data_IF_674443513296
#
_entry.id   IF_674443513296
#
_cell.length_a   1.000
_cell.length_b   1.000
_cell.length_c   1.000
_cell.angle_alpha   90.00
_cell.angle_beta   90.00
_cell.angle_gamma   90.00
#
_symmetry.space_group_name_H-M   'P 1'
#
loop_
_entity.id
_entity.type
_entity.pdbx_description
1 polymer ?
#
# COMPACT_ATOMS: atom_id res chain seq x y z
N UNK A 1 -1.69 -21.06 8.60
CA UNK A 1 -2.45 -21.07 9.51
C UNK A 1 -4.04 -21.75 9.49
N UNK A 2 -4.55 -22.10 9.00
CA UNK A 2 -5.41 -23.27 9.27
C UNK A 2 -5.37 -24.39 9.96
N UNK A 3 -4.13 -24.84 10.53
CA UNK A 3 -3.42 -26.14 10.79
C UNK A 3 -3.17 -25.76 12.68
N UNK A 4 -3.15 -24.29 12.90
CA UNK A 4 -2.59 -23.50 14.35
C UNK A 4 -3.85 -22.96 14.44
N UNK A 5 -5.28 -22.48 13.90
CA UNK A 5 -6.40 -22.76 14.12
C UNK A 5 -7.23 -23.86 14.77
N UNK A 6 -7.23 -25.06 13.61
CA UNK A 6 -7.08 -26.33 14.03
C UNK A 6 -6.90 -27.01 15.70
N UNK A 7 -5.46 -26.34 15.81
CA UNK A 7 -4.99 -27.05 17.20
C UNK A 7 -5.50 -25.87 18.04
N UNK A 8 -6.23 -24.63 18.03
CA UNK A 8 -6.49 -23.58 19.19
C UNK A 8 -7.91 -23.76 19.23
N UNK A 9 -8.25 -24.64 18.68
CA UNK A 9 -10.26 -24.70 18.13
C UNK A 9 -10.74 -24.66 19.63
N UNK A 10 -11.12 -23.31 20.12
CA UNK A 10 -11.87 -22.62 21.35
C UNK A 10 -12.07 -21.46 20.51
N UNK A 11 -13.82 -21.58 20.54
CA UNK A 11 -14.66 -20.56 20.39
C UNK A 11 -14.34 -19.86 18.64
N UNK A 12 -15.10 -18.62 18.26
CA UNK A 12 -15.62 -18.65 17.29
C UNK A 12 -13.86 -18.22 16.60
N UNK A 13 -13.52 -18.08 15.13
CA UNK A 13 -12.47 -17.82 14.30
C UNK A 13 -12.89 -16.89 13.64
N UNK A 14 -12.45 -15.51 13.88
CA UNK A 14 -12.70 -14.38 13.02
C UNK A 14 -11.54 -14.34 12.30
N UNK A 15 -11.32 -14.10 10.77
CA UNK A 15 -10.40 -14.14 10.01
C UNK A 15 -10.43 -12.89 9.05
N UNK A 16 -9.79 -11.99 9.29
CA UNK A 16 -9.63 -10.86 8.12
C UNK A 16 -8.80 -10.72 7.23
N UNK A 17 -9.17 -9.98 6.13
CA UNK A 17 -7.89 -9.50 4.95
C UNK A 17 -7.44 -10.63 4.41
N UNK A 18 -7.82 -11.97 4.41
CA UNK A 18 -7.35 -13.28 3.93
C UNK A 18 -8.61 -14.12 3.72
N UNK A 19 -8.48 -15.32 3.01
CA UNK A 19 -8.83 -16.37 3.44
C UNK A 19 -10.43 -16.41 2.61
N UNK A 20 -10.80 -15.47 2.08
CA UNK A 20 -11.80 -15.22 1.20
C UNK A 20 -12.23 -16.27 0.21
N UNK A 21 -11.43 -17.20 -0.60
CA UNK A 21 -10.74 -18.05 -1.74
C UNK A 21 -10.75 -19.42 -0.88
N UNK A 22 -10.66 -19.79 0.38
CA UNK A 22 -10.48 -20.76 1.55
C UNK A 22 -11.74 -21.18 2.17
N UNK A 23 -12.56 -20.64 1.84
CA UNK A 23 -14.07 -21.30 2.46
C UNK A 23 -14.07 -22.75 2.79
N UNK A 24 -13.67 -23.92 1.99
CA UNK A 24 -14.25 -25.07 1.95
C UNK A 24 -13.07 -25.45 2.54
N UNK A 25 -11.83 -25.39 2.77
CA UNK A 25 -10.84 -25.86 3.43
C UNK A 25 -11.04 -25.21 4.59
N UNK A 26 -11.93 -24.15 5.49
CA UNK A 26 -12.36 -24.22 6.76
C UNK A 26 -13.37 -24.58 7.09
N UNK A 27 -14.28 -24.90 6.48
CA UNK A 27 -15.37 -25.47 6.76
C UNK A 27 -14.72 -27.27 7.12
N UNK A 28 -14.16 -27.88 6.34
CA UNK A 28 -13.67 -29.21 6.68
C UNK A 28 -12.75 -29.55 7.97
N UNK A 29 -12.11 -28.23 8.25
CA UNK A 29 -11.29 -27.83 9.20
C UNK A 29 -11.75 -27.49 10.76
N UNK A 30 -12.42 -26.45 10.62
CA UNK A 30 -12.77 -25.92 11.95
C UNK A 30 -14.17 -25.64 12.11
N UNK A 31 -15.41 -26.47 11.06
CA UNK A 31 -16.37 -26.77 11.45
C UNK A 31 -17.07 -25.09 11.10
N UNK A 32 -18.24 -25.12 11.49
CA UNK A 32 -18.82 -23.66 11.70
C UNK A 32 -18.56 -22.59 12.85
N UNK A 33 -17.18 -22.51 13.23
CA UNK A 33 -16.52 -22.44 14.59
C UNK A 33 -15.96 -21.03 13.48
N UNK A 34 -16.65 -20.35 12.08
CA UNK A 34 -15.20 -19.24 11.72
C UNK A 34 -16.36 -18.69 11.18
N UNK A 35 -15.45 -17.17 10.47
CA UNK A 35 -15.75 -16.36 9.76
C UNK A 35 -15.16 -15.65 9.12
N UNK A 36 -14.87 -15.51 7.79
CA UNK A 36 -13.92 -14.74 7.14
C UNK A 36 -14.87 -13.31 6.72
N UNK A 37 -14.20 -11.87 7.11
CA UNK A 37 -14.67 -10.45 6.28
C UNK A 37 -13.05 -10.24 5.74
N UNK A 38 -13.24 -10.16 4.23
CA UNK A 38 -12.35 -10.29 3.29
C UNK A 38 -13.07 -9.39 2.16
N UNK A 39 -12.04 -8.67 1.51
CA UNK A 39 -12.76 -7.60 0.50
C UNK A 39 -11.33 -8.04 -1.21
N UNK A 40 -10.59 -9.03 -0.96
CA UNK A 40 -10.12 -9.37 -2.61
C UNK A 40 -11.14 -10.17 -3.04
N UNK A 41 -10.58 -10.24 -4.45
CA UNK A 41 -11.55 -11.04 -5.69
C UNK A 41 -11.86 -12.31 -4.86
N UNK A 42 -13.15 -12.76 -5.18
CA UNK A 42 -13.57 -13.81 -4.59
C UNK A 42 -13.42 -15.36 -5.80
N UNK A 43 -13.65 -16.56 -5.64
CA UNK A 43 -13.55 -17.66 -6.50
C UNK A 43 -15.26 -17.48 -7.06
N UNK A 44 -15.64 -18.40 -7.57
CA UNK A 44 -17.22 -18.51 -8.31
C UNK A 44 -17.39 -19.43 -7.24
N UNK A 45 -16.74 -20.30 -6.80
CA UNK A 45 -17.14 -21.25 -6.51
C UNK A 45 -17.27 -21.09 -4.64
N UNK A 46 -16.89 -20.47 -4.19
CA UNK A 46 -16.60 -19.87 -2.84
C UNK A 46 -17.88 -18.96 -2.47
N UNK A 47 -18.50 -18.30 -3.73
CA UNK A 47 -19.68 -17.31 -3.65
C UNK A 47 -20.73 -17.51 -2.38
N UNK A 48 -21.14 -18.91 -2.44
CA UNK A 48 -22.34 -19.15 -1.80
C UNK A 48 -21.89 -19.80 0.12
N UNK A 49 -20.60 -19.51 0.09
CA UNK A 49 -20.64 -19.63 1.43
C UNK A 49 -20.71 -18.73 2.05
N UNK A 50 -21.87 -19.33 3.29
CA UNK A 50 -22.11 -18.09 4.02
C UNK A 50 -21.24 -17.20 5.02
N UNK A 51 -20.17 -17.99 5.18
CA UNK A 51 -19.52 -18.21 6.83
C UNK A 51 -18.37 -16.95 6.09
N UNK A 52 -18.84 -16.78 4.70
CA UNK A 52 -17.70 -16.08 4.12
C UNK A 52 -18.61 -14.32 3.96
N UNK A 53 -18.22 -13.46 4.40
CA UNK A 53 -18.44 -12.35 4.26
C UNK A 53 -17.66 -11.52 3.53
N UNK A 54 -18.18 -11.17 2.22
CA UNK A 54 -16.72 -10.47 0.85
C UNK A 54 -17.83 -9.77 0.80
N UNK A 55 -17.03 -8.15 0.27
CA UNK A 55 -17.55 -6.96 -0.33
C UNK A 55 -18.35 -7.94 -1.67
N UNK A 56 -17.52 -8.48 -2.87
CA UNK A 56 -18.25 -8.99 -3.96
C UNK A 56 -18.92 -9.57 -4.23
N UNK A 57 -19.53 -10.06 -2.80
CA UNK A 57 -20.75 -10.91 -2.73
C UNK A 57 -22.13 -9.42 -2.42
N UNK A 58 -21.87 -8.59 -2.90
CA UNK A 58 -22.76 -7.31 -2.20
C UNK A 58 -22.37 -6.39 -3.82
N UNK A 59 -21.73 -6.31 -4.67
CA UNK A 59 -21.55 -5.18 -5.73
C UNK A 59 -20.57 -4.57 -5.28
N UNK A 60 -20.01 -4.60 -4.42
CA UNK A 60 -18.89 -3.96 -3.72
C UNK A 60 -17.68 -3.91 -4.50
N UNK A 61 -16.96 -2.83 -5.08
CA UNK A 61 -15.50 -3.46 -5.11
C UNK A 61 -14.74 -3.24 -4.21
N UNK A 62 -14.20 -4.33 -3.94
CA UNK A 62 -13.28 -4.65 -2.94
C UNK A 62 -11.38 -3.96 -2.85
N UNK A 63 -11.68 -3.63 -4.23
CA UNK A 63 -10.34 -3.11 -4.88
C UNK A 63 -10.36 -1.48 -4.61
N UNK A 64 -11.57 -1.38 -4.39
CA UNK A 64 -11.10 0.60 -4.14
C UNK A 64 -12.37 1.30 -3.72
N UNK A 65 -13.39 0.58 -3.33
CA UNK A 65 -15.30 1.24 -2.49
C UNK A 65 -14.56 0.66 -0.59
N UNK A 66 -13.97 -0.53 -0.77
CA UNK A 66 -14.04 -1.05 0.69
C UNK A 66 -12.65 -1.91 0.64
N UNK A 67 -11.87 -1.75 2.48
CA UNK A 67 -11.07 -2.54 2.27
C UNK A 67 -11.31 -3.24 3.83
N UNK A 68 -10.05 -4.10 4.44
CA UNK A 68 -10.70 -5.27 5.34
C UNK A 68 -10.85 -4.65 6.49
N UNK A 69 -10.04 -3.65 6.96
CA UNK A 69 -10.35 -2.83 8.12
C UNK A 69 -12.21 -2.01 7.73
N UNK A 70 -12.46 -1.51 6.51
CA UNK A 70 -14.04 -1.13 6.05
C UNK A 70 -15.00 -2.37 6.89
N UNK A 71 -14.60 -3.18 6.48
CA UNK A 71 -15.18 -5.06 6.42
C UNK A 71 -15.24 -4.97 8.20
N UNK A 72 -14.50 -5.07 8.59
CA UNK A 72 -14.57 -5.55 10.11
C UNK A 72 -15.29 -4.02 10.89
N UNK A 73 -15.13 -2.74 10.53
CA UNK A 73 -15.96 -1.42 10.71
C UNK A 73 -17.13 -1.68 10.83
N UNK A 74 -17.97 -2.20 9.98
CA UNK A 74 -19.09 -2.32 9.38
C UNK A 74 -19.67 -3.88 10.12
N UNK A 75 -18.64 -5.13 10.73
CA UNK A 75 -19.06 -6.11 11.45
C UNK A 75 -19.24 -5.27 12.68
N UNK A 76 -18.14 -4.46 12.99
CA UNK A 76 -17.84 -4.26 14.97
C UNK A 76 -19.31 -3.30 15.09
N UNK A 77 -19.57 -2.59 13.67
CA UNK A 77 -20.94 -1.36 14.13
C UNK A 77 -22.72 -2.24 14.18
N UNK A 78 -22.85 -3.42 13.33
CA UNK A 78 -23.52 -4.24 13.07
C UNK A 78 -23.66 -5.11 14.46
N UNK A 79 -22.95 -5.02 15.09
CA UNK A 79 -22.99 -5.81 16.62
C UNK A 79 -23.16 -4.89 18.15
N UNK A 80 -22.40 -3.77 17.65
CA UNK A 80 -22.61 -2.40 18.72
C UNK A 80 -22.51 -0.94 17.93
N UNK A 81 -23.73 -0.47 18.22
CA UNK A 81 -23.96 0.58 17.07
C UNK A 81 -22.69 1.90 18.02
N UNK A 82 -22.13 1.55 19.30
CA UNK A 82 -20.76 2.41 19.91
C UNK A 82 -20.09 2.37 19.16
N UNK A 83 -19.65 1.14 18.52
CA UNK A 83 -18.50 0.56 17.77
C UNK A 83 -18.38 1.98 16.56
N UNK A 84 -19.20 3.18 16.51
CA UNK A 84 -19.00 4.21 15.34
C UNK A 84 -17.64 4.71 15.43
N UNK A 85 -17.03 5.25 16.97
CA UNK A 85 -15.58 5.92 17.17
C UNK A 85 -14.75 5.07 16.46
N UNK A 86 -14.61 3.84 16.03
CA UNK A 86 -13.85 2.94 15.18
C UNK A 86 -13.78 3.57 13.86
N UNK A 87 -14.28 4.43 12.91
CA UNK A 87 -14.18 5.10 11.82
C UNK A 87 -13.25 5.32 11.77
N UNK A 88 -12.43 6.24 12.30
CA UNK A 88 -10.77 6.73 12.51
C UNK A 88 -10.06 5.58 11.94
N UNK A 89 -9.92 4.63 12.55
CA UNK A 89 -9.09 3.06 12.42
C UNK A 89 -9.45 2.65 11.06
N UNK A 90 -10.59 2.83 10.83
CA UNK A 90 -11.20 2.09 9.64
C UNK A 90 -10.60 3.02 8.45
N UNK A 91 -10.80 4.02 8.30
CA UNK A 91 -9.91 5.51 7.34
C UNK A 91 -8.37 4.82 7.32
N UNK A 92 -7.61 4.79 8.83
CA UNK A 92 -6.17 4.50 8.47
C UNK A 92 -6.15 3.54 7.38
N UNK A 93 -6.87 2.42 7.68
CA UNK A 93 -7.08 0.89 7.28
C UNK A 93 -6.96 1.23 5.93
N UNK A 94 -8.07 2.17 4.94
CA UNK A 94 -7.90 2.39 3.95
C UNK A 94 -7.26 3.06 3.29
N UNK A 95 -6.72 3.81 3.62
CA UNK A 95 -5.28 5.01 3.46
C UNK A 95 -4.12 3.91 3.04
N UNK A 96 -4.12 3.06 4.20
CA UNK A 96 -3.03 1.55 3.86
C UNK A 96 -3.17 0.83 2.70
N UNK A 97 -3.92 0.78 2.42
CA UNK A 97 -4.90 -0.36 0.99
C UNK A 97 -5.10 0.29 -0.25
N UNK A 98 -4.59 1.72 0.21
CA UNK A 98 -4.18 2.74 -1.29
C UNK A 98 -5.61 2.95 -1.90
N UNK A 99 -6.71 2.84 -1.05
CA UNK A 99 -8.09 3.23 -1.63
C UNK A 99 -8.61 4.07 -1.55
N UNK A 100 -7.69 5.29 -1.42
CA UNK A 100 -8.13 6.92 -1.81
C UNK A 100 -8.21 7.19 -3.39
N UNK A 101 -8.59 6.44 -4.42
CA UNK A 101 -8.59 6.23 -5.83
C UNK A 101 -9.64 7.51 -6.14
N UNK A 102 -10.33 7.80 -5.62
CA UNK A 102 -11.41 9.15 -6.33
C UNK A 102 -10.89 10.16 -6.82
N UNK A 103 -11.87 11.33 -6.81
CA UNK A 103 -11.08 12.43 -7.38
C UNK A 103 -10.03 13.36 -6.56
N UNK A 104 -9.42 13.82 -6.76
CA UNK A 104 -8.44 14.35 -5.60
C UNK A 104 -8.33 13.07 -4.34
N UNK A 105 -7.89 12.59 -4.48
CA UNK A 105 -7.52 11.40 -3.70
C UNK A 105 -7.83 11.16 -2.53
N UNK A 106 -9.88 10.93 -2.99
CA UNK A 106 -11.13 11.03 -2.09
C UNK A 106 -11.35 9.68 -2.06
N UNK A 107 -11.90 9.22 -0.91
CA UNK A 107 -11.89 8.26 -1.04
C UNK A 107 -13.81 7.56 -1.99
N UNK A 108 -14.08 6.43 -2.03
CA UNK A 108 -15.44 6.59 -2.83
C UNK A 108 -16.05 5.18 -2.41
N UNK A 109 -17.33 4.89 -2.66
CA UNK A 109 -17.70 4.05 -1.80
C UNK A 109 -18.10 4.03 -0.78
N UNK A 110 -18.17 2.47 0.06
CA UNK A 110 -18.51 2.29 1.52
C UNK A 110 -17.37 2.74 2.34
N UNK A 111 -15.75 3.50 2.37
CA UNK A 111 -14.78 4.08 2.75
C UNK A 111 -15.03 5.43 2.69
N UNK A 112 -15.94 6.02 1.72
CA UNK A 112 -16.35 7.80 1.62
C UNK A 112 -17.07 8.01 3.11
N UNK A 113 -18.19 6.82 2.93
CA UNK A 113 -19.32 6.68 3.95
C UNK A 113 -19.12 6.62 5.64
N UNK A 114 -17.54 5.98 5.60
CA UNK A 114 -16.99 5.55 6.90
C UNK A 114 -16.27 6.79 7.00
N UNK A 115 -15.59 7.68 5.72
CA UNK A 115 -14.84 8.80 6.34
C UNK A 115 -15.88 9.82 6.70
N UNK A 116 -16.51 9.83 6.21
CA UNK A 116 -18.14 10.81 6.51
C UNK A 116 -18.62 10.39 7.92
N UNK A 117 -18.54 9.22 8.37
CA UNK A 117 -18.91 8.98 10.04
C UNK A 117 -17.44 9.76 11.38
N UNK A 118 -16.30 9.10 10.29
CA UNK A 118 -15.28 9.56 11.04
C UNK A 118 -15.40 11.19 11.68
N UNK A 119 -15.46 12.09 10.25
CA UNK A 119 -15.94 13.53 10.44
C UNK A 119 -16.60 14.01 11.23
N UNK A 120 -17.93 13.56 11.50
CA UNK A 120 -19.13 13.46 11.56
C UNK A 120 -19.15 13.68 13.32
N UNK A 121 -18.13 12.54 13.64
CA UNK A 121 -17.83 12.64 15.17
C UNK A 121 -16.20 13.15 15.61
N UNK A 122 -15.88 14.16 14.70
CA UNK A 122 -14.63 15.11 15.08
C UNK A 122 -13.16 13.96 15.63
N UNK A 123 -13.41 12.54 14.98
CA UNK A 123 -12.11 12.12 14.83
C UNK A 123 -10.87 12.04 13.82
N UNK A 124 -11.34 12.41 12.68
CA UNK A 124 -10.48 13.17 11.33
C UNK A 124 -10.93 14.22 10.70
N UNK A 125 -10.25 15.44 10.42
CA UNK A 125 -10.35 16.03 9.88
C UNK A 125 -10.31 16.05 8.37
N UNK A 126 -11.37 16.18 7.06
CA UNK A 126 -10.86 15.75 5.90
C UNK A 126 -11.19 16.89 5.06
N UNK A 127 -9.88 17.79 4.39
CA UNK A 127 -10.03 18.84 3.72
C UNK A 127 -9.01 18.51 2.37
N UNK A 128 -9.01 19.53 1.50
CA UNK A 128 -8.13 19.57 0.08
C UNK A 128 -7.07 19.98 0.37
N UNK A 129 -5.63 19.89 0.79
CA UNK A 129 -4.19 20.16 0.77
C UNK A 129 -3.44 20.02 0.16
N UNK A 130 -2.31 20.34 0.13
CA UNK A 130 -1.12 20.14 -0.48
C UNK A 130 -0.40 18.34 0.19
N UNK A 131 0.04 17.30 -0.62
CA UNK A 131 -0.06 16.31 -0.49
C UNK A 131 1.65 16.29 -0.61
N UNK A 132 2.23 16.17 0.41
CA UNK A 132 3.93 15.68 0.35
C UNK A 132 3.95 14.71 1.36
N UNK A 133 4.75 13.67 0.69
CA UNK A 133 5.01 12.31 2.20
C UNK A 133 5.68 13.19 3.22
N UNK A 134 5.13 12.16 4.50
CA UNK A 134 5.49 12.83 5.48
C UNK A 134 5.27 14.32 5.90
N UNK A 135 3.72 14.77 5.81
CA UNK A 135 3.53 15.77 5.89
C UNK A 135 3.36 16.30 7.36
N UNK A 136 3.72 15.87 8.31
CA UNK A 136 3.37 15.89 9.82
C UNK A 136 5.10 15.93 10.50
N UNK A 137 5.75 15.01 9.60
CA UNK A 137 7.28 14.90 10.08
C UNK A 137 8.40 14.95 9.25
N UNK A 138 8.18 15.22 8.25
CA UNK A 138 9.27 15.42 7.34
C UNK A 138 9.87 17.31 7.10
N UNK A 139 10.99 17.38 7.42
CA UNK A 139 11.03 18.62 7.01
C UNK A 139 10.56 19.12 5.46
N UNK A 140 10.37 20.58 4.69
CA UNK A 140 9.97 20.36 3.75
C UNK A 140 10.49 19.95 2.52
N UNK A 141 11.73 20.77 2.27
CA UNK A 141 12.29 19.51 1.27
C UNK A 141 12.41 18.03 1.25
N UNK A 142 12.66 17.75 2.57
CA UNK A 142 12.91 16.21 2.47
C UNK A 142 11.26 15.60 1.98
N UNK A 143 10.00 16.31 2.29
CA UNK A 143 9.00 15.89 1.83
C UNK A 143 8.60 16.32 0.32
N UNK A 144 9.29 17.29 -0.04
CA UNK A 144 8.95 17.68 -1.57
C UNK A 144 9.92 16.51 -2.46
N UNK A 145 11.36 15.97 -1.66
CA UNK A 145 11.90 14.97 -2.24
C UNK A 145 11.71 13.47 -2.83
N UNK A 146 10.95 13.58 -1.58
CA UNK A 146 10.28 12.12 -0.94
C UNK A 146 9.04 11.61 -1.82
N UNK A 147 8.46 12.47 -2.48
CA UNK A 147 6.97 12.24 -3.29
C UNK A 147 7.48 12.38 -4.46
N UNK A 148 7.21 10.77 -4.69
CA UNK A 148 6.92 10.11 -6.08
C UNK A 148 5.73 10.06 -6.70
N UNK A 149 5.13 10.50 -6.14
CA UNK A 149 3.71 10.71 -6.81
C UNK A 149 3.13 12.42 -6.15
N UNK A 150 3.08 12.72 -7.85
CA UNK A 150 3.72 12.52 -9.16
C UNK A 150 5.05 12.68 -8.55
N UNK A 151 5.60 12.09 -10.10
CA UNK A 151 6.98 11.98 -10.02
C UNK A 151 7.28 13.37 -10.90
N UNK A 152 8.50 14.14 -10.16
CA UNK A 152 8.74 15.72 -10.44
C UNK A 152 10.43 15.43 -11.38
N UNK A 153 10.24 14.89 -13.09
CA UNK A 153 11.79 15.05 -12.61
C UNK A 153 13.02 16.02 -12.23
N UNK A 154 13.83 15.39 -11.72
CA UNK A 154 15.19 16.63 -11.04
C UNK A 154 14.77 17.51 -9.84
N UNK A 155 13.05 17.09 -9.16
CA UNK A 155 13.02 16.94 -7.81
C UNK A 155 12.83 15.75 -6.77
N UNK A 156 12.16 14.60 -7.42
CA UNK A 156 11.78 13.75 -7.07
C UNK A 156 13.28 12.90 -6.68
N UNK A 157 13.47 12.51 -5.28
CA UNK A 157 14.56 11.82 -4.86
C UNK A 157 16.03 13.05 -4.96
N UNK A 158 15.72 14.19 -5.25
CA UNK A 158 16.74 15.36 -5.32
C UNK A 158 16.71 16.61 -3.48
N UNK A 159 17.10 16.48 -3.05
CA UNK A 159 16.81 16.85 -1.62
C UNK A 159 17.57 18.44 -1.78
N UNK A 160 18.61 18.06 -2.69
CA UNK A 160 19.18 19.94 -2.47
C UNK A 160 18.80 20.67 -4.11
N UNK A 161 17.87 20.07 -5.05
CA UNK A 161 17.05 20.61 -5.87
C UNK A 161 15.81 21.31 -5.63
N UNK A 162 15.43 20.16 -4.23
CA UNK A 162 14.05 20.57 -3.55
C UNK A 162 13.88 21.78 -2.98
N UNK A 163 15.46 21.83 -2.17
CA UNK A 163 15.64 23.06 -1.22
C UNK A 163 16.39 24.49 -2.16
N UNK A 164 16.62 24.10 -3.11
CA UNK A 164 16.71 25.56 -4.21
C UNK A 164 15.64 25.67 -4.80
N UNK A 165 14.53 25.09 -4.85
CA UNK A 165 13.67 25.64 -5.53
C UNK A 165 12.52 26.16 -4.68
N UNK A 166 12.42 25.59 -3.38
CA UNK A 166 11.89 26.08 -2.26
C UNK A 166 11.97 27.85 -1.45
N UNK A 167 13.66 27.53 -1.09
CA UNK A 167 14.12 29.05 -0.82
C UNK A 167 13.87 30.04 -1.85
N UNK A 168 13.65 29.50 -3.56
CA UNK A 168 12.75 30.78 -4.42
C UNK A 168 11.72 31.36 -4.02
N UNK A 169 10.70 30.90 -3.76
CA UNK A 169 9.46 30.95 -3.64
C UNK A 169 9.21 31.61 -2.11
N UNK A 170 10.58 32.19 -1.17
CA UNK A 170 10.56 33.22 -0.41
C UNK A 170 9.60 32.16 1.05
N UNK A 171 9.29 31.43 0.72
CA UNK A 171 8.69 30.53 1.93
C UNK A 171 9.54 30.29 2.74
N UNK A 172 9.74 30.65 4.41
CA UNK A 172 10.49 30.32 5.40
C UNK A 172 10.32 29.03 6.05
N UNK A 173 11.60 28.24 5.44
CA UNK A 173 11.78 26.85 5.85
C UNK A 173 12.05 26.09 7.32
N UNK A 174 12.63 27.41 7.80
CA UNK A 174 12.54 27.14 8.95
C UNK A 174 12.14 28.23 10.46
N UNK A 175 11.28 27.71 11.15
CA UNK A 175 11.23 28.16 12.33
C UNK A 175 12.21 28.30 13.37
N UNK A 176 13.15 29.51 13.50
CA UNK A 176 13.91 28.79 14.13
C UNK A 176 15.69 28.19 13.84
N UNK A 177 15.69 27.17 14.90
CA UNK A 177 16.48 26.01 14.51
C UNK A 177 15.85 24.92 13.73
N UNK A 178 14.19 24.65 13.74
CA UNK A 178 13.73 23.85 13.59
C UNK A 178 13.18 23.93 11.85
N UNK A 179 13.22 22.75 11.03
CA UNK A 179 12.86 22.42 9.85
C UNK A 179 11.31 22.77 9.86
N UNK A 180 10.48 23.50 9.07
CA UNK A 180 9.32 23.48 9.25
C UNK A 180 8.56 22.44 8.51
N UNK A 181 7.69 21.57 8.49
CA UNK A 181 7.19 20.50 7.10
C UNK A 181 5.62 21.52 6.95
N UNK A 182 5.21 20.26 5.61
CA UNK A 182 3.81 20.87 5.36
C UNK A 182 3.32 20.97 6.00
N UNK A 183 2.67 20.56 6.76
CA UNK A 183 1.43 21.36 7.93
C UNK A 183 1.18 22.53 8.70
N UNK A 184 2.89 22.66 8.93
CA UNK A 184 2.60 24.48 9.37
C UNK A 184 2.78 25.38 9.14
N UNK A 185 2.70 25.36 7.43
CA UNK A 185 2.66 26.26 6.17
C UNK A 185 0.87 27.32 6.37
N UNK A 186 1.05 28.03 6.21
CA UNK A 186 0.12 28.89 5.59
C UNK A 186 -0.67 28.31 4.67
N UNK A 187 -1.73 29.09 4.02
CA UNK A 187 -2.49 28.91 2.66
C UNK A 187 -1.97 29.56 1.57
N UNK A 188 -1.09 30.91 2.05
CA UNK A 188 -0.60 31.48 0.95
C UNK A 188 0.67 31.00 0.47
N UNK A 189 1.55 30.24 1.92
CA UNK A 189 2.61 29.45 1.61
C UNK A 189 2.74 27.99 0.75
N UNK A 190 1.92 27.54 1.23
CA UNK A 190 1.29 26.22 0.07
C UNK A 190 1.01 26.71 -1.21
N UNK A 191 0.61 27.91 -1.44
CA UNK A 191 0.28 28.67 -3.33
C UNK A 191 1.64 28.69 -3.23
N UNK A 192 2.43 29.86 -2.73
CA UNK A 192 3.74 29.85 -3.33
C UNK A 192 4.19 28.28 -3.90
N UNK A 193 4.50 27.42 -2.67
CA UNK A 193 5.36 26.29 -3.02
C UNK A 193 4.97 25.34 -4.12
N UNK A 194 3.10 25.27 -4.63
CA UNK A 194 2.84 25.07 -5.91
C UNK A 194 3.47 25.39 -7.06
N UNK A 195 3.31 27.05 -6.73
CA UNK A 195 3.90 27.94 -7.97
C UNK A 195 5.11 27.59 -8.39
N UNK A 196 5.90 27.94 -7.19
CA UNK A 196 7.84 27.21 -7.43
C UNK A 196 7.60 25.81 -8.36
N UNK A 197 6.75 24.85 -7.73
CA UNK A 197 7.05 23.48 -7.97
C UNK A 197 7.28 23.23 -10.09
N UNK A 198 5.68 23.78 -9.82
CA UNK A 198 4.82 23.81 -11.16
C UNK A 198 5.83 25.14 -12.03
N UNK A 199 7.03 25.97 -11.88
CA UNK A 199 7.50 26.61 -13.18
C UNK A 199 8.34 25.83 -12.86
N UNK A 200 9.01 25.27 -12.08
CA UNK A 200 10.46 24.34 -12.30
C UNK A 200 9.69 22.87 -13.48
N UNK A 201 8.95 22.85 -13.59
CA UNK A 201 8.23 21.76 -14.04
C UNK A 201 7.79 21.88 -15.41
N UNK A 202 7.82 23.19 -15.90
CA UNK A 202 7.92 24.26 -17.85
C UNK A 202 7.86 23.49 -18.52
N UNK A 203 6.23 23.34 -18.71
CA UNK A 203 6.29 22.54 -20.38
C UNK A 203 5.82 21.30 -20.14
N UNK A 204 6.23 19.91 -19.55
CA UNK A 204 5.88 19.39 -19.37
C UNK A 204 4.78 18.51 -18.20
N UNK A 205 3.42 18.74 -18.62
CA UNK A 205 2.74 18.24 -17.52
C UNK A 205 2.24 18.93 -16.31
N UNK A 206 2.86 20.05 -16.30
CA UNK A 206 2.45 21.08 -14.92
C UNK A 206 1.01 20.75 -14.19
N UNK A 207 0.06 20.98 -14.95
CA UNK A 207 -1.27 20.92 -15.39
C UNK A 207 -1.77 19.14 -14.41
N UNK A 208 -1.06 18.18 -14.66
CA UNK A 208 -0.82 17.06 -14.08
C UNK A 208 -0.14 16.48 -12.70
N UNK A 209 1.07 17.23 -12.44
CA UNK A 209 1.52 17.90 -11.23
C UNK A 209 0.94 18.48 -10.53
N UNK A 210 -0.09 19.44 -10.62
CA UNK A 210 -0.43 20.36 -10.10
C UNK A 210 -1.69 19.55 -9.13
N UNK A 211 -2.69 18.76 -10.30
CA UNK A 211 -3.76 17.93 -9.99
C UNK A 211 -3.31 16.96 -9.15
N UNK A 212 -2.01 16.73 -9.00
CA UNK A 212 -1.59 15.31 -8.26
C UNK A 212 -1.35 15.36 -6.97
N UNK A 213 -0.92 16.88 -6.80
CA UNK A 213 -0.22 17.16 -5.61
C UNK A 213 -1.10 18.32 -4.58
N UNK A 214 -2.46 18.30 -5.23
CA UNK A 214 -3.62 18.86 -4.18
C UNK A 214 -4.60 17.95 -4.06
N UNK A 215 -4.95 17.07 -3.31
CA UNK A 215 -6.23 16.70 -2.50
C UNK A 215 -6.11 16.23 -1.23
N UNK A 216 -7.24 15.62 -1.30
CA UNK A 216 -7.72 15.04 0.45
C UNK A 216 -6.72 14.48 1.10
N UNK A 217 -6.45 15.50 2.53
CA UNK A 217 -5.68 14.85 3.45
C UNK A 217 -6.94 14.35 4.29
N UNK A 218 -6.43 13.53 5.67
CA UNK A 218 -7.22 13.45 6.64
C UNK A 218 -5.90 13.03 7.85
N UNK A 219 -6.29 14.04 8.60
CA UNK A 219 -5.43 14.50 9.61
C UNK A 219 -6.98 14.04 10.72
N UNK A 220 -5.68 13.27 11.78
CA UNK A 220 -6.34 13.21 13.09
C UNK A 220 -5.88 14.49 13.93
N UNK A 221 -7.27 15.29 14.58
CA UNK A 221 -6.82 16.43 15.34
C UNK A 221 -6.52 16.09 16.50
N UNK A 222 -6.95 15.26 17.17
CA UNK A 222 -6.49 14.38 18.77
C UNK A 222 -5.71 14.11 18.85
N UNK A 223 -4.29 13.95 17.89
CA UNK A 223 -3.38 13.40 18.03
C UNK A 223 -2.36 14.74 18.10
N UNK A 224 -0.78 14.52 18.36
CA UNK A 224 0.40 15.72 18.88
C UNK A 224 0.62 16.08 17.47
N UNK A 225 0.71 17.80 17.53
CA UNK A 225 1.15 17.86 16.17
C UNK A 225 2.62 17.57 15.78
N UNK A 226 2.83 16.77 14.72
CA UNK A 226 4.15 16.29 14.09
C UNK A 226 4.13 15.07 14.93
N UNK A 227 3.47 14.39 15.25
CA UNK A 227 3.19 12.87 15.59
C UNK A 227 2.89 12.02 14.14
N UNK A 228 3.77 11.20 13.89
CA UNK A 228 3.21 10.05 12.69
C UNK A 228 1.72 9.75 12.84
N UNK A 229 0.96 9.74 14.10
CA UNK A 229 -0.40 9.11 13.80
C UNK A 229 -1.45 10.39 13.08
N UNK A 230 -1.07 11.51 13.29
CA UNK A 230 -1.63 13.11 13.01
C UNK A 230 -2.41 12.99 11.74
N UNK A 231 -1.21 12.66 10.76
CA UNK A 231 -1.70 12.30 9.44
C UNK A 231 -2.37 10.38 9.02
N UNK A 232 -3.16 10.56 8.48
CA UNK A 232 -3.63 9.37 8.30
C UNK A 232 -2.39 8.19 7.33
N UNK A 233 -2.19 8.66 6.56
CA UNK A 233 -1.23 8.48 5.81
C UNK A 233 0.37 7.91 6.06
N UNK A 234 0.68 8.83 6.78
CA UNK A 234 1.67 8.44 8.00
C UNK A 234 1.61 7.61 9.06
N UNK A 235 0.11 7.61 9.65
CA UNK A 235 -0.35 6.82 10.48
C UNK A 235 -0.37 4.94 10.11
N UNK A 236 -1.44 5.19 9.09
CA UNK A 236 -0.92 3.44 7.78
C UNK A 236 0.48 3.10 7.62
N UNK A 237 1.72 3.97 7.32
CA UNK A 237 2.78 3.96 7.16
C UNK A 237 3.49 3.17 8.18
N UNK A 238 3.46 3.53 9.28
CA UNK A 238 4.01 3.32 10.72
C UNK A 238 3.41 1.91 10.94
N UNK A 239 1.89 1.48 10.78
CA UNK A 239 1.47 0.38 10.87
C UNK A 239 1.74 -0.25 9.77
N UNK A 240 1.96 -0.69 8.78
CA UNK A 240 2.39 -1.17 7.91
C UNK A 240 4.06 -1.68 7.87
N UNK A 241 4.68 -0.96 8.99
CA UNK A 241 6.14 -0.93 9.37
C UNK A 241 5.86 -2.21 10.22
N UNK A 242 5.09 -1.74 11.32
CA UNK A 242 4.89 -2.77 12.23
C UNK A 242 4.54 -4.46 11.45
N UNK A 243 3.39 -4.67 10.98
CA UNK A 243 3.23 -5.93 10.19
C UNK A 243 4.42 -6.30 9.70
N UNK A 244 4.72 -5.54 8.65
CA UNK A 244 6.80 -5.95 7.74
C UNK A 244 7.31 -6.20 8.39
N UNK A 245 7.87 -6.10 9.96
CA UNK A 245 8.74 -6.15 10.52
C UNK A 245 8.29 -7.14 11.45
N UNK A 246 6.96 -8.00 11.69
CA UNK A 246 6.65 -9.08 12.17
C UNK A 246 6.16 -8.72 13.79
N UNK A 247 6.39 -7.41 13.86
CA UNK A 247 5.95 -6.15 15.18
C UNK A 247 4.32 -6.22 15.19
N UNK A 248 3.01 -6.86 14.09
CA UNK A 248 1.79 -6.53 14.80
C UNK A 248 1.43 -5.94 15.83
N UNK A 249 1.72 -6.88 16.82
CA UNK A 249 1.38 -6.26 18.57
C UNK A 249 1.58 -4.71 19.12
N UNK A 250 2.58 -4.45 18.49
CA UNK A 250 2.91 -2.90 18.23
C UNK A 250 1.78 -1.96 17.79
N UNK A 251 1.44 -2.40 16.62
CA UNK A 251 0.82 -1.82 16.02
C UNK A 251 -0.94 -1.88 16.35
N UNK A 252 -1.49 -3.17 16.97
CA UNK A 252 -2.53 -3.24 17.47
C UNK A 252 -2.48 -2.53 18.84
N UNK A 253 -1.72 -2.22 19.66
CA UNK A 253 -1.62 -1.43 20.50
C UNK A 253 -1.58 -0.02 20.56
N UNK A 254 -1.15 0.57 19.45
CA UNK A 254 -1.27 2.18 19.28
C UNK A 254 -2.55 2.12 18.42
N UNK A 255 -3.57 1.85 18.04
CA UNK A 255 -4.61 1.77 17.29
C UNK A 255 -6.00 1.04 18.75
N UNK A 256 -5.09 0.69 19.48
CA UNK A 256 -6.36 0.60 20.98
C UNK A 256 -6.02 1.84 21.77
N UNK A 257 -5.30 2.66 21.86
CA UNK A 257 -5.33 3.74 22.03
C UNK A 257 -3.90 4.40 22.74
N UNK A 258 -2.35 3.18 23.20
CA UNK A 258 -1.07 3.54 23.73
C UNK A 258 -0.05 4.83 22.76
N UNK A 259 -0.28 5.70 23.23
CA UNK A 259 0.55 7.19 23.04
C UNK A 259 1.57 6.89 23.95
N UNK A 260 2.04 6.00 24.09
CA UNK A 260 3.68 5.83 25.24
C UNK A 260 4.31 4.79 24.79
N UNK A 261 4.60 3.73 25.58
CA UNK A 261 5.59 2.93 25.46
C UNK A 261 5.84 2.28 24.00
N UNK A 262 4.22 1.95 23.48
CA UNK A 262 3.98 1.29 21.98
C UNK A 262 4.26 2.34 20.87
N UNK A 263 3.65 3.67 21.09
CA UNK A 263 4.12 4.71 20.33
C UNK A 263 5.52 4.53 20.01
N UNK A 264 6.33 5.01 20.76
CA UNK A 264 7.68 5.30 21.00
C UNK A 264 8.65 4.10 20.14
N UNK A 265 7.99 2.42 20.62
CA UNK A 265 8.55 1.60 19.85
C UNK A 265 7.87 1.24 18.46
N UNK A 266 6.96 1.88 18.28
CA UNK A 266 6.91 2.06 16.63
C UNK A 266 7.27 2.85 15.74
N UNK A 267 7.78 3.72 16.39
CA UNK A 267 8.58 4.89 16.05
C UNK A 267 10.08 4.18 15.74
N UNK A 268 10.50 3.54 16.62
CA UNK A 268 11.67 3.31 16.24
C UNK A 268 11.60 1.95 15.30
N UNK A 269 10.85 1.42 15.04
CA UNK A 269 10.39 0.21 14.09
C UNK A 269 9.95 1.08 12.73
N UNK A 270 9.55 1.93 12.61
CA UNK A 270 9.22 2.94 11.37
C UNK A 270 10.66 3.21 11.09
N UNK A 271 11.85 3.60 12.00
CA UNK A 271 13.13 3.63 11.51
C UNK A 271 14.08 2.58 10.99
N UNK A 272 13.78 1.56 11.52
CA UNK A 272 14.18 0.08 11.20
C UNK A 272 13.85 -0.11 9.87
N UNK A 273 12.49 -0.15 9.97
CA UNK A 273 11.95 -0.18 8.20
C UNK A 273 12.74 0.56 7.21
N UNK A 274 12.31 1.63 7.65
CA UNK A 274 13.11 2.80 6.14
C UNK A 274 14.43 2.74 6.18
N UNK A 275 15.08 2.28 7.34
CA UNK A 275 16.88 1.91 7.15
C UNK A 275 16.83 0.14 5.91
N UNK A 276 16.22 -0.42 6.56
CA UNK A 276 16.32 -1.95 5.61
C UNK A 276 15.51 -1.17 4.16
N UNK A 277 14.50 -0.87 3.78
CA UNK A 277 14.29 -0.54 1.94
C UNK A 277 15.63 0.16 1.73
N UNK A 278 16.33 0.98 2.53
CA UNK A 278 17.39 2.02 1.70
C UNK A 278 18.52 1.05 1.44
N UNK A 279 18.86 0.14 2.77
CA UNK A 279 19.75 -0.88 2.55
C UNK A 279 19.16 -2.12 1.12
N UNK A 280 18.09 -2.62 1.21
CA UNK A 280 17.81 -3.63 -0.22
C UNK A 280 17.66 -2.76 -1.32
N UNK A 281 17.46 -1.50 -1.48
CA UNK A 281 17.39 -0.63 -2.74
C UNK A 281 18.76 -0.47 -2.81
N UNK A 282 19.75 -0.08 -2.45
CA UNK A 282 21.07 0.65 -2.37
C UNK A 282 21.80 -0.98 -2.97
N UNK A 283 21.68 -1.96 -2.58
CA UNK A 283 22.08 -3.76 -3.04
C UNK A 283 21.95 -4.02 -4.78
N UNK A 284 19.98 -4.06 -4.77
CA UNK A 284 19.34 -4.32 -5.82
C UNK A 284 19.93 -3.11 -6.96
N UNK A 285 20.36 -1.78 -6.72
CA UNK A 285 20.68 -0.92 -7.80
C UNK A 285 22.03 -1.32 -7.91
N UNK A 286 23.05 -1.51 -7.22
CA UNK A 286 24.48 -1.81 -7.50
C UNK A 286 24.83 -3.26 -7.90
N UNK A 287 24.11 -4.33 -7.79
CA UNK A 287 24.00 -5.87 -7.92
C UNK A 287 23.40 -6.18 -9.26
N UNK A 288 23.98 -5.19 -10.29
CA UNK A 288 23.39 -5.25 -11.84
C UNK A 288 22.47 -6.86 -12.27
N UNK A 289 23.37 -8.19 -11.91
CA UNK A 289 23.28 -9.43 -11.75
C UNK A 289 21.40 -10.02 -11.11
N UNK A 290 21.28 -8.90 -10.16
CA UNK A 290 19.30 -9.06 -9.66
C UNK A 290 18.81 -8.66 -10.91
N UNK A 291 18.71 -7.85 -11.34
CA UNK A 291 18.01 -7.10 -12.35
C UNK A 291 17.97 -7.28 -13.62
N UNK A 292 16.71 -7.83 -14.28
CA UNK A 292 16.87 -7.86 -16.23
C UNK A 292 15.79 -7.16 -16.36
N UNK A 293 15.91 -6.39 -17.43
CA UNK A 293 14.89 -5.70 -17.54
C UNK A 293 14.43 -5.27 -19.23
N UNK A 294 13.66 -6.00 -20.00
CA UNK A 294 13.32 -5.65 -21.24
C UNK A 294 12.48 -4.62 -21.57
N UNK A 295 12.22 -4.51 -22.35
CA UNK A 295 10.41 -3.44 -22.87
C UNK A 295 9.36 -3.49 -21.96
N UNK A 296 8.99 -4.15 -21.53
CA UNK A 296 7.87 -4.60 -20.81
C UNK A 296 7.83 -5.01 -19.18
N UNK A 297 9.09 -5.79 -19.24
CA UNK A 297 8.98 -6.47 -17.85
C UNK A 297 10.42 -6.06 -17.15
N UNK A 298 10.08 -6.31 -16.03
CA UNK A 298 11.20 -6.06 -15.13
C UNK A 298 11.27 -7.16 -14.26
N UNK A 299 12.15 -7.96 -13.99
CA UNK A 299 12.33 -9.10 -13.53
C UNK A 299 13.48 -8.51 -12.17
N UNK A 300 13.66 -9.48 -11.02
CA UNK A 300 14.28 -8.97 -9.61
C UNK A 300 14.42 -10.15 -9.15
N UNK A 301 15.46 -10.51 -8.58
CA UNK A 301 16.08 -11.35 -7.78
C UNK A 301 16.29 -11.27 -6.55
N UNK A 302 15.34 -11.19 -5.58
CA UNK A 302 16.02 -10.34 -4.25
C UNK A 302 16.11 -11.82 -3.34
N UNK A 303 16.53 -13.00 -4.08
CA UNK A 303 16.69 -13.66 -2.98
C UNK A 303 17.79 -14.06 -2.30
N UNK A 304 17.59 -14.23 -0.90
CA UNK A 304 18.91 -14.00 0.48
C UNK A 304 19.21 -12.45 0.50
N UNK A 305 18.04 -11.88 -0.01
CA UNK A 305 18.02 -10.15 0.44
C UNK A 305 17.04 -9.61 1.03
N UNK A 306 16.05 -10.09 0.45
CA UNK A 306 14.88 -9.23 1.06
C UNK A 306 13.65 -10.42 1.49
N UNK A 307 13.33 -10.08 2.69
CA UNK A 307 12.42 -11.04 3.32
C UNK A 307 10.85 -11.33 3.02
N UNK A 308 10.10 -12.21 2.61
CA UNK A 308 9.26 -12.46 2.11
C UNK A 308 7.83 -11.32 2.55
N UNK A 309 8.04 -10.63 3.92
CA UNK A 309 6.90 -9.80 4.23
C UNK A 309 7.30 -8.48 3.65
N UNK A 310 8.61 -8.09 3.30
CA UNK A 310 8.82 -6.57 2.47
C UNK A 310 8.99 -7.05 0.82
N UNK A 311 8.68 -7.99 -0.04
CA UNK A 311 8.48 -8.21 -1.41
C UNK A 311 7.68 -7.35 -1.75
N UNK A 312 6.22 -7.07 -1.30
CA UNK A 312 5.45 -6.36 -1.91
C UNK A 312 5.79 -5.02 -1.86
N UNK A 313 6.45 -4.12 -0.77
CA UNK A 313 7.06 -2.56 -0.50
C UNK A 313 8.13 -2.59 -1.64
N UNK A 314 9.28 -3.66 -1.61
CA UNK A 314 10.37 -3.14 -2.80
C UNK A 314 9.91 -3.27 -4.66
N UNK A 315 8.90 -4.31 -4.71
CA UNK A 315 8.58 -4.45 -5.94
C UNK A 315 7.79 -3.52 -6.13
N UNK A 316 6.86 -2.40 -5.59
CA UNK A 316 6.21 -1.34 -5.42
C UNK A 316 7.44 0.45 -5.57
N UNK A 317 7.96 -0.06 -4.92
CA UNK A 317 9.32 0.92 -4.90
C UNK A 317 10.35 0.82 -6.85
N UNK A 318 10.32 -0.42 -6.76
CA UNK A 318 10.99 -0.34 -8.04
C UNK A 318 9.94 -0.23 -9.08
N UNK A 319 8.73 -0.60 -9.32
CA UNK A 319 7.83 -0.32 -10.19
C UNK A 319 7.53 1.40 -10.24
N UNK A 320 7.84 1.84 -9.12
CA UNK A 320 7.88 3.59 -8.74
C UNK A 320 8.56 4.06 -9.58
N UNK A 321 9.30 3.82 -9.75
CA UNK A 321 10.92 4.08 -11.08
C UNK A 321 10.73 4.77 -11.52
N UNK A 322 10.63 5.94 -12.41
CA UNK A 322 10.85 6.27 -13.66
C UNK A 322 11.38 5.39 -14.67
N UNK A 323 12.63 4.80 -14.72
CA UNK A 323 13.35 3.55 -15.34
C UNK A 323 12.35 2.72 -16.41
N UNK A 324 11.08 2.50 -15.16
CA UNK A 324 10.39 1.55 -14.84
C UNK A 324 8.72 1.68 -14.90
N UNK A 325 8.75 2.51 -15.79
CA UNK A 325 7.29 3.02 -16.24
C UNK A 325 6.85 2.82 -17.58
N UNK A 326 5.76 2.18 -17.60
CA UNK A 326 4.83 0.98 -18.70
C UNK A 326 5.19 -0.08 -18.03
N UNK A 327 6.29 -0.57 -17.67
CA UNK A 327 5.94 -1.95 -17.60
C UNK A 327 5.30 -2.54 -16.14
N UNK A 328 5.98 -4.28 -16.12
CA UNK A 328 5.44 -4.77 -14.88
C UNK A 328 6.67 -5.23 -14.39
N UNK A 329 6.90 -5.12 -12.84
CA UNK A 329 7.75 -5.07 -12.10
C UNK A 329 7.62 -6.80 -11.50
N UNK A 330 8.32 -8.12 -11.50
CA UNK A 330 8.04 -9.00 -10.75
C UNK A 330 9.43 -9.47 -9.67
N UNK A 331 8.92 -9.50 -9.06
CA UNK A 331 10.20 -9.32 -7.60
C UNK A 331 9.79 -11.07 -7.17
N UNK A 332 11.14 -11.71 -7.04
CA UNK A 332 11.29 -12.84 -6.50
C UNK A 332 12.10 -13.45 -4.84
N UNK A 333 11.83 -13.60 -3.88
CA UNK A 333 12.36 -13.82 -2.80
C UNK A 333 12.36 -15.48 -2.30
N UNK A 334 13.37 -15.85 -1.23
CA UNK A 334 13.06 -16.98 -0.82
C UNK A 334 11.63 -16.44 0.20
N UNK A 335 11.30 -17.99 0.15
CA UNK A 335 9.82 -17.92 1.20
C UNK A 335 9.95 -18.69 2.13
N UNK A 336 9.14 -19.17 2.89
CA UNK A 336 8.95 -20.03 3.90
C UNK A 336 8.79 -21.93 3.46
N UNK A 337 9.70 -22.52 4.16
CA UNK A 337 9.60 -24.32 3.92
C UNK A 337 9.88 -24.82 2.56
N UNK A 338 10.93 -23.82 2.28
CA UNK A 338 12.00 -24.29 0.71
C UNK A 338 10.33 -24.03 -0.68
N UNK A 339 10.12 -22.91 -0.17
CA UNK A 339 9.21 -22.31 -1.30
C UNK A 339 9.68 -20.66 -1.27
N UNK A 340 9.42 -20.52 -2.93
CA UNK A 340 10.07 -19.03 -3.16
C UNK A 340 8.52 -18.12 -3.44
N UNK A 341 8.50 -16.76 -3.18
CA UNK A 341 7.82 -16.23 -2.98
C UNK A 341 7.63 -14.95 -4.24
N UNK A 342 6.65 -14.51 -5.04
CA UNK A 342 7.05 -13.89 -6.02
C UNK A 342 5.70 -12.64 -5.78
N UNK A 343 6.08 -11.20 -6.00
CA UNK A 343 5.06 -10.03 -5.87
C UNK A 343 5.39 -9.55 -7.00
N UNK A 344 4.18 -9.35 -7.71
CA UNK A 344 4.18 -8.96 -9.41
C UNK A 344 3.08 -7.09 -9.05
N UNK A 345 3.75 -6.23 -10.07
CA UNK A 345 2.73 -4.82 -9.44
C UNK A 345 3.29 -3.81 -11.20
N UNK A 346 2.51 -3.44 -11.81
CA UNK A 346 2.35 -2.86 -12.76
C UNK A 346 2.78 -1.32 -12.19
N UNK A 347 3.24 -0.64 -13.05
CA UNK A 347 4.25 0.55 -12.94
C UNK A 347 2.80 1.45 -13.50
N UNK A 348 3.21 2.77 -13.14
CA UNK A 348 2.55 3.87 -13.47
C UNK A 348 2.26 4.15 -15.05
N UNK A 349 1.30 4.48 -15.46
CA UNK A 349 1.35 4.24 -17.34
C UNK A 349 1.09 3.01 -17.96
N UNK A 350 1.35 1.90 -17.42
CA UNK A 350 1.32 0.57 -17.46
C UNK A 350 0.10 -0.08 -18.76
N UNK A 351 0.50 -0.23 -19.92
CA UNK A 351 -0.74 -0.33 -20.76
C UNK A 351 -1.27 -1.37 -21.00
N UNK A 352 -0.64 -2.74 -19.94
CA UNK A 352 -0.87 -3.76 -20.22
C UNK A 352 -2.38 -4.36 -19.91
N UNK A 353 -2.77 -5.59 -20.68
CA UNK A 353 -3.89 -5.69 -20.49
C UNK A 353 -3.99 -6.91 -19.19
N UNK A 354 -2.28 -7.47 -19.61
CA UNK A 354 -2.11 -8.97 -18.03
C UNK A 354 -3.13 -8.13 -16.97
N UNK A 355 -3.64 -9.18 -16.32
CA UNK A 355 -4.69 -9.44 -15.21
C UNK A 355 -3.37 -10.12 -14.31
N UNK A 356 -2.80 -9.05 -13.43
CA UNK A 356 -1.55 -9.82 -12.41
C UNK A 356 -2.42 -10.82 -11.72
N UNK A 357 -3.02 -10.91 -10.93
CA UNK A 357 -3.91 -12.00 -10.21
C UNK A 357 -4.50 -13.10 -10.97
N UNK A 358 -4.76 -13.06 -12.42
CA UNK A 358 -5.32 -14.00 -13.02
C UNK A 358 -3.74 -14.89 -13.21
N UNK A 359 -2.68 -14.14 -13.74
CA UNK A 359 -1.51 -14.36 -14.20
C UNK A 359 -0.29 -15.17 -12.79
N UNK A 360 -0.58 -14.81 -12.25
CA UNK A 360 -0.14 -14.87 -10.79
C UNK A 360 -1.05 -16.60 -10.69
N UNK A 361 -2.17 -16.68 -10.05
CA UNK A 361 -3.02 -17.23 -9.69
C UNK A 361 -2.66 -18.98 -11.01
N UNK A 362 -3.71 -18.45 -11.98
CA UNK A 362 -3.12 -19.48 -13.20
C UNK A 362 -1.93 -20.55 -13.10
N UNK A 363 -0.71 -19.22 -12.96
CA UNK A 363 0.55 -19.95 -12.81
C UNK A 363 1.19 -20.93 -12.00
N UNK A 364 0.46 -20.68 -10.54
CA UNK A 364 1.26 -20.82 -9.15
C UNK A 364 0.31 -22.43 -9.45
N UNK A 365 -0.96 -22.43 -9.62
CA UNK A 365 -2.08 -24.02 -9.76
C UNK A 365 -1.71 -24.67 -10.60
N UNK A 366 -0.46 -24.20 -11.77
CA UNK A 366 -0.40 -25.34 -13.02
C UNK A 366 1.27 -25.56 -12.08
N UNK A 367 1.96 -25.16 -10.95
CA UNK A 367 3.45 -25.66 -10.64
C UNK A 367 2.62 -26.04 -9.22
N UNK A 368 1.67 -26.11 -8.82
CA UNK A 368 1.57 -27.27 -7.16
C UNK A 368 1.41 -25.94 -5.99
N UNK A 369 1.67 -24.42 -6.79
CA UNK A 369 1.87 -23.90 -5.65
C UNK A 369 0.32 -22.97 -5.70
N UNK A 370 0.65 -21.61 -4.82
CA UNK A 370 -0.80 -20.80 -4.42
C UNK A 370 -0.71 -19.03 -4.78
N UNK A 371 -1.67 -18.54 -5.60
CA UNK A 371 -1.29 -17.02 -6.14
C UNK A 371 -2.57 -16.04 -6.80
N UNK A 372 -2.17 -15.26 -6.29
CA UNK A 372 -3.89 -14.27 -6.24
C UNK A 372 -2.99 -12.71 -5.91
N UNK A 373 -4.73 -11.49 -6.23
CA UNK A 373 -4.33 -10.80 -5.80
C UNK A 373 -5.04 -9.68 -6.59
N UNK A 374 -4.24 -8.40 -7.01
CA UNK A 374 -5.60 -7.52 -7.71
C UNK A 374 -4.88 -7.91 -9.09
N UNK A 375 -6.13 -7.01 -10.17
CA UNK A 375 -5.36 -6.51 -11.17
C UNK A 375 -4.03 -6.25 -11.37
N UNK A 376 -3.70 -4.94 -10.88
CA UNK A 376 -2.53 -4.19 -10.39
C UNK A 376 -1.38 -4.79 -9.99
N UNK A 377 -1.69 -5.62 -8.66
CA UNK A 377 -0.58 -5.65 -7.68
C UNK A 377 -1.04 -7.37 -6.97
N UNK A 378 -0.22 -8.77 -7.47
CA UNK A 378 -0.26 -9.84 -7.18
C UNK A 378 0.65 -10.78 -6.73
N UNK A 379 0.73 -11.79 -6.47
CA UNK A 379 1.59 -12.50 -5.62
C UNK A 379 1.45 -14.05 -6.05
N UNK A 380 2.62 -14.67 -6.37
CA UNK A 380 2.66 -16.02 -6.26
C UNK A 380 3.57 -16.77 -5.16
N UNK A 381 3.30 -18.04 -4.92
CA UNK A 381 4.29 -18.83 -3.83
C UNK A 381 4.32 -20.41 -4.45
N UNK A 382 5.13 -20.65 -4.96
CA UNK A 382 5.60 -22.59 -5.41
C UNK A 382 6.90 -22.87 -4.41
N UNK A 383 6.79 -23.72 -4.90
CA UNK A 383 8.22 -24.71 -4.87
C UNK A 383 9.13 -24.96 -4.79
N UNK A 384 10.46 -24.72 -4.78
CA UNK A 384 11.71 -24.22 -5.39
C UNK A 384 11.66 -25.08 -6.64
N UNK A 385 11.91 -26.15 -6.83
CA UNK A 385 11.91 -27.31 -7.62
C UNK A 385 11.02 -27.03 -8.59
N UNK A 386 9.94 -26.18 -8.67
CA UNK A 386 9.59 -25.98 -10.12
C UNK A 386 9.18 -23.99 -10.30
N UNK A 387 10.80 -23.50 -10.24
CA UNK A 387 11.24 -22.37 -10.03
C UNK A 387 10.99 -21.74 -11.54
N UNK A 388 12.33 -22.79 -12.22
CA UNK A 388 12.74 -22.20 -13.71
C UNK A 388 11.32 -22.49 -14.71
N UNK A 389 10.22 -23.28 -14.25
CA UNK A 389 9.14 -23.90 -15.27
C UNK A 389 8.19 -22.54 -14.98
N UNK A 390 8.44 -22.34 -13.56
CA UNK A 390 7.23 -21.16 -13.49
C UNK A 390 7.71 -19.72 -13.78
N UNK A 391 8.88 -19.66 -13.93
CA UNK A 391 9.63 -17.99 -14.60
C UNK A 391 9.49 -17.96 -16.06
N UNK A 392 9.96 -19.53 -16.81
CA UNK A 392 9.41 -19.60 -18.28
C UNK A 392 7.82 -19.12 -18.53
N UNK A 393 6.97 -19.54 -18.01
CA UNK A 393 5.74 -19.29 -18.23
C UNK A 393 5.41 -18.01 -17.81
N UNK A 394 6.26 -17.43 -16.53
CA UNK A 394 5.75 -15.60 -16.66
C UNK A 394 6.45 -14.85 -17.69
N UNK A 395 7.52 -15.09 -18.30
CA UNK A 395 8.22 -14.46 -19.35
C UNK A 395 7.45 -14.79 -20.42
N UNK A 396 6.72 -16.08 -21.09
CA UNK A 396 5.99 -16.14 -22.17
C UNK A 396 4.46 -15.53 -22.31
N UNK A 397 4.15 -15.53 -21.15
CA UNK A 397 2.44 -14.91 -20.71
C UNK A 397 2.68 -13.42 -20.68
N UNK A 398 3.86 -12.98 -20.33
CA UNK A 398 3.93 -11.33 -20.33
C UNK A 398 4.26 -10.67 -21.38
N UNK A 399 5.24 -11.44 -22.52
CA UNK A 399 6.08 -10.87 -23.37
C UNK A 399 4.42 -11.40 -24.54
N UNK A 400 3.67 -12.14 -24.72
CA UNK A 400 2.67 -12.48 -25.88
C UNK A 400 1.16 -11.89 -25.71
N UNK A 401 1.09 -11.81 -24.09
CA UNK A 401 -0.28 -10.73 -24.47
C UNK A 401 0.18 -9.23 -24.79
N UNK A 402 1.47 -8.52 -24.35
CA UNK A 402 1.98 -7.34 -25.49
C UNK A 402 1.72 -7.28 -26.46
N UNK A 403 1.91 -8.69 -26.84
CA UNK A 403 1.93 -8.77 -28.82
C UNK A 403 0.59 -8.26 -29.63
N UNK A 404 -0.47 -8.63 -28.74
CA UNK A 404 -1.55 -9.12 -29.40
C UNK A 404 -2.65 -7.51 -29.18
N UNK A 405 -2.13 -6.16 -28.44
CA UNK A 405 -2.21 -4.69 -29.02
C UNK A 405 -1.28 -4.80 -30.05
N UNK A 406 -0.58 -4.66 -31.04
CA UNK A 406 0.05 -4.06 -31.66
C UNK A 406 -0.44 -4.67 -33.61
N UNK A 407 -1.65 -5.02 -33.16
CA UNK A 407 -2.32 -5.83 -34.62
C UNK A 407 -3.73 -5.42 -34.92
N UNK A 408 -4.56 -4.44 -34.11
CA UNK A 408 -5.55 -3.56 -34.42
C UNK A 408 -5.13 -2.13 -34.30
#
# INVERSE_FOLDING_TARGET
MIERLEKENKGLHVITDLAGGFGKNLDQKLGDNWVVLDHHQIPEDEIDNQNVINAWKFDIDGGTEICAGGMAYLAATSLNKENKDLSGIAVVSALGDRQDQGEKKSFVGENQKIAKTAKELELVDINLDLLLVGRETRPLPDALAFTSQPFIEGLTWNRDACLAILNSTGVELKDKARWRVTSDLEQDEKRKVIEGITKFAQGKNATEIMDELIGYTYTFPREDKRSFLRDGREFSTMLNSCGRINKSGVGISICMGDRNKMLQEGEKILGEYRSMIREYMNVLGNERWRMSSDKNCVMVNAEGLVPETMTGTISSLIAGSPKNIGKIVILRTDGSEGTVKFSSRKSINCKSNVNLSDLMRNGAEKFDGVGGGHNAAAGARITKDKLDEFLDYLEENVTKLHGRDNSQ
#
